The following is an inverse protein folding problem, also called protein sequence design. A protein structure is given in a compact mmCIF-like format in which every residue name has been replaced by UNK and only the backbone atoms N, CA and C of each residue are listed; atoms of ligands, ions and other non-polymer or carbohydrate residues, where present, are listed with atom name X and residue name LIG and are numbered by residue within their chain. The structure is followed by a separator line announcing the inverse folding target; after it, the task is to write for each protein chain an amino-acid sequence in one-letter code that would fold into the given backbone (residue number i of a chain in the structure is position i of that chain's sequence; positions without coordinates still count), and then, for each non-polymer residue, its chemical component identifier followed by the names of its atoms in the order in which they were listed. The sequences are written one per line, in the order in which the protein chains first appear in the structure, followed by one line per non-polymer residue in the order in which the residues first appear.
data_IF_448216020544
#
_entry.id   IF_448216020544
#
_cell.length_a   1.000
_cell.length_b   1.000
_cell.length_c   1.000
_cell.angle_alpha   90.00
_cell.angle_beta   90.00
_cell.angle_gamma   90.00
#
_symmetry.space_group_name_H-M   'P 1'
#
loop_
_entity.id
_entity.type
_entity.pdbx_description
1 polymer ?
#
# COMPACT_ATOMS: atom_id res chain seq x y z
N UNK A 1 -22.40 16.43 76.21
CA UNK A 1 -21.54 14.79 75.38
C UNK A 1 -22.72 15.06 73.72
N UNK A 2 -22.13 15.46 72.69
CA UNK A 2 -22.50 15.75 71.37
C UNK A 2 -21.42 14.77 70.49
N UNK A 3 -22.22 13.69 70.29
CA UNK A 3 -21.11 12.94 69.10
C UNK A 3 -21.50 13.60 67.75
N UNK A 4 -20.17 13.61 67.30
CA UNK A 4 -20.26 14.35 65.78
C UNK A 4 -20.46 12.83 64.71
N UNK A 5 -21.11 13.04 64.26
CA UNK A 5 -21.32 11.51 63.57
C UNK A 5 -20.63 12.14 61.82
N UNK A 6 -18.86 11.87 61.57
CA UNK A 6 -18.33 12.29 60.20
C UNK A 6 -19.32 11.11 59.12
N UNK A 7 -19.98 11.91 57.82
CA UNK A 7 -20.36 11.41 57.04
C UNK A 7 -19.52 10.93 55.78
N UNK A 8 -18.46 10.02 55.60
CA UNK A 8 -17.74 9.67 54.51
C UNK A 8 -18.09 9.93 53.33
N UNK A 9 -18.31 10.21 52.45
CA UNK A 9 -18.97 10.49 50.90
C UNK A 9 -17.96 9.81 50.20
N UNK A 10 -17.87 8.41 49.82
CA UNK A 10 -16.81 7.69 49.25
C UNK A 10 -17.53 7.95 47.86
N UNK A 11 -16.99 8.79 46.95
CA UNK A 11 -17.00 9.17 45.65
C UNK A 11 -16.01 7.76 44.79
N UNK A 12 -17.30 6.84 44.13
CA UNK A 12 -16.66 6.07 43.63
C UNK A 12 -16.79 6.44 41.99
N UNK A 13 -15.86 7.06 41.52
CA UNK A 13 -15.09 7.44 40.26
C UNK A 13 -15.42 5.88 39.69
N UNK A 14 -16.82 5.55 38.89
CA UNK A 14 -16.71 4.49 38.03
C UNK A 14 -15.97 5.30 36.92
N UNK A 15 -14.59 4.37 36.74
CA UNK A 15 -13.82 4.48 35.17
C UNK A 15 -14.74 3.66 34.69
N UNK A 16 -15.27 3.85 33.38
CA UNK A 16 -16.04 3.22 32.30
C UNK A 16 -15.02 2.85 31.50
N UNK A 17 -14.79 1.23 32.07
CA UNK A 17 -13.84 1.11 30.92
C UNK A 17 -14.25 0.97 29.32
N UNK A 18 -14.04 1.94 28.44
CA UNK A 18 -14.45 1.89 27.10
C UNK A 18 -14.58 0.65 26.11
N UNK A 19 -15.21 -0.48 26.25
CA UNK A 19 -15.00 -1.20 25.23
C UNK A 19 -13.89 -1.18 24.11
N UNK A 20 -13.11 -1.60 23.33
CA UNK A 20 -12.35 -1.70 22.43
C UNK A 20 -13.38 -1.79 21.00
N UNK A 21 -12.87 -0.95 20.24
CA UNK A 21 -14.01 -0.88 19.02
C UNK A 21 -13.37 -2.28 18.13
N UNK A 22 -13.98 -3.10 17.63
CA UNK A 22 -13.46 -3.69 16.68
C UNK A 22 -14.08 -2.88 15.44
N UNK A 23 -12.48 -2.85 14.37
CA UNK A 23 -12.46 -2.26 12.94
C UNK A 23 -11.70 -3.23 12.05
N UNK A 24 -12.73 -3.47 11.09
CA UNK A 24 -11.54 -4.29 10.08
C UNK A 24 -10.54 -3.62 9.07
N UNK A 25 -10.09 -4.01 9.04
CA UNK A 25 -8.92 -3.05 7.38
C UNK A 25 -8.67 -4.15 6.62
N UNK A 26 -8.85 -3.83 5.16
CA UNK A 26 -8.87 -4.51 3.66
C UNK A 26 -7.41 -3.82 3.33
N UNK A 27 -6.13 -4.69 3.37
CA UNK A 27 -5.53 -4.49 2.55
C UNK A 27 -5.77 -4.95 0.71
N UNK A 28 -5.08 -4.30 0.03
CA UNK A 28 -4.86 -4.49 -1.13
C UNK A 28 -3.76 -6.10 -1.74
N UNK A 29 -2.76 -6.30 -0.55
CA UNK A 29 -2.02 -7.43 -0.94
C UNK A 29 -2.14 -8.04 -0.06
N UNK A 30 -1.01 -9.46 -0.64
CA UNK A 30 -0.53 -10.11 0.46
C UNK A 30 -0.21 -10.01 1.69
N UNK A 31 -0.13 -10.45 3.03
CA UNK A 31 1.34 -9.95 3.85
C UNK A 31 2.47 -10.33 3.66
N UNK A 32 3.21 -9.42 2.77
CA UNK A 32 4.57 -8.94 2.57
C UNK A 32 5.16 -7.98 3.57
N UNK A 33 6.57 -7.78 3.24
CA UNK A 33 6.90 -6.41 4.30
C UNK A 33 6.20 -4.96 4.07
N UNK A 34 5.92 -4.88 3.12
CA UNK A 34 4.73 -2.87 3.16
C UNK A 34 3.66 -3.49 3.92
N UNK A 35 3.02 -4.54 4.60
CA UNK A 35 2.30 -5.09 5.53
C UNK A 35 2.70 -4.79 7.11
N UNK A 36 4.08 -5.02 6.90
CA UNK A 36 4.10 -5.36 8.59
C UNK A 36 4.28 -3.57 9.39
N UNK A 37 3.92 -3.06 8.88
CA UNK A 37 3.86 -1.31 9.77
C UNK A 37 2.69 -1.71 10.27
N UNK A 38 1.55 -2.37 9.68
CA UNK A 38 0.08 -1.97 10.31
C UNK A 38 0.26 -3.30 11.36
N UNK A 39 0.83 -4.37 11.29
CA UNK A 39 0.66 -5.44 11.75
C UNK A 39 1.97 -5.06 13.41
N UNK A 40 2.91 -4.44 13.32
CA UNK A 40 3.82 -4.15 14.10
C UNK A 40 2.75 -2.85 14.82
N UNK A 41 2.16 -2.09 14.44
CA UNK A 41 1.09 -1.29 15.10
C UNK A 41 0.36 -1.75 15.86
N UNK A 42 -0.23 -2.81 15.55
CA UNK A 42 -1.25 -4.17 16.63
C UNK A 42 -0.28 -4.08 17.49
N UNK A 43 0.95 -4.99 17.49
CA UNK A 43 2.02 -5.55 17.86
C UNK A 43 2.40 -4.87 19.39
N UNK A 44 3.00 -3.41 18.74
CA UNK A 44 3.12 -2.20 19.86
C UNK A 44 1.37 -1.58 20.47
N UNK A 45 0.76 -2.21 20.34
CA UNK A 45 -0.40 -1.78 21.22
C UNK A 45 -1.04 -0.15 20.78
N UNK A 46 -0.12 0.59 19.66
CA UNK A 46 -0.58 1.75 18.90
C UNK A 46 -2.19 1.83 18.80
N UNK A 47 -2.79 0.87 18.34
CA UNK A 47 -4.19 0.72 18.12
C UNK A 47 -5.09 0.74 19.40
N UNK A 48 -4.25 -0.03 20.46
CA UNK A 48 -5.30 -0.46 21.90
C UNK A 48 -5.13 1.09 22.40
N UNK A 49 -3.81 1.75 22.72
CA UNK A 49 -4.31 2.67 22.60
C UNK A 49 -4.87 3.79 22.46
N UNK A 50 -5.88 3.78 21.07
CA UNK A 50 -7.06 4.55 20.43
C UNK A 50 -8.57 3.71 20.60
N UNK A 51 -8.08 2.82 21.50
CA UNK A 51 -9.49 1.81 21.99
C UNK A 51 -10.06 1.19 21.04
N UNK A 52 -9.09 0.64 19.89
CA UNK A 52 -9.65 0.19 18.46
C UNK A 52 -8.74 -1.20 18.38
N UNK A 53 -9.52 -2.25 18.27
CA UNK A 53 -9.18 -4.01 18.25
C UNK A 53 -8.96 -4.11 16.55
N UNK A 54 -8.31 -3.79 15.53
CA UNK A 54 -8.26 -4.12 14.48
C UNK A 54 -7.66 -5.46 13.87
N UNK A 55 -8.17 -5.94 12.88
CA UNK A 55 -8.03 -7.25 11.85
C UNK A 55 -7.79 -6.92 10.77
N UNK A 56 -6.71 -7.50 10.48
CA UNK A 56 -6.45 -7.11 8.65
C UNK A 56 -6.43 -8.39 7.65
N UNK A 57 -7.32 -8.04 6.80
CA UNK A 57 -7.26 -9.09 6.26
C UNK A 57 -6.59 -8.98 4.63
N UNK A 58 -5.69 -9.80 3.99
CA UNK A 58 -5.16 -9.61 2.47
C UNK A 58 -5.87 -9.36 1.58
N UNK A 59 -5.43 -8.76 0.51
CA UNK A 59 -6.09 -8.54 -0.72
C UNK A 59 -5.33 -8.77 -1.77
N UNK A 60 -6.49 -8.77 -3.40
CA UNK A 60 -5.40 -9.46 -4.87
C UNK A 60 -5.50 -7.89 -5.33
N UNK A 61 -5.25 -7.06 -4.90
CA UNK A 61 -5.19 -5.99 -5.66
C UNK A 61 -6.14 -4.87 -5.39
N UNK A 62 -5.99 -3.41 -5.40
CA UNK A 62 -6.60 -2.46 -5.15
C UNK A 62 -8.55 -2.25 -5.94
N UNK A 63 -8.41 -2.82 -7.08
CA UNK A 63 -9.36 -3.20 -7.62
C UNK A 63 -10.11 -3.96 -6.49
N UNK A 64 -9.63 -4.76 -6.14
CA UNK A 64 -10.78 -6.35 -4.78
C UNK A 64 -10.77 -5.15 -3.46
N UNK A 65 -9.83 -4.24 -2.92
CA UNK A 65 -10.29 -3.60 -1.55
C UNK A 65 -11.19 -2.45 -1.82
N UNK A 66 -11.00 -1.97 -2.95
CA UNK A 66 -12.00 -0.65 -3.02
C UNK A 66 -13.65 -0.59 -3.42
N UNK A 67 -14.21 -1.30 -3.69
CA UNK A 67 -15.06 -2.06 -3.42
C UNK A 67 -15.90 -2.41 -2.24
N UNK A 68 -14.90 -3.47 -1.49
CA UNK A 68 -15.10 -3.27 -0.28
C UNK A 68 -15.32 -2.46 0.67
N UNK A 69 -14.53 -1.34 0.72
CA UNK A 69 -14.61 -0.38 1.62
C UNK A 69 -15.93 0.24 1.16
N UNK A 70 -15.84 0.71 -0.53
CA UNK A 70 -17.18 1.23 -1.01
C UNK A 70 -18.69 0.52 -0.61
N UNK A 71 -18.68 -0.62 -0.34
CA UNK A 71 -20.13 -1.19 0.24
C UNK A 71 -20.01 -1.02 1.35
N UNK A 72 -19.06 -0.95 2.33
CA UNK A 72 -19.19 -1.09 4.08
C UNK A 72 -19.02 -2.20 4.27
N UNK A 73 -18.39 -3.04 3.60
CA UNK A 73 -18.03 -4.47 3.89
C UNK A 73 -16.84 -4.37 4.89
N UNK A 74 -16.32 -3.34 4.43
CA UNK A 74 -14.77 -2.91 5.30
C UNK A 74 -14.88 -1.36 5.83
N UNK A 75 -15.00 -1.07 6.70
CA UNK A 75 -14.82 0.53 7.59
C UNK A 75 -13.53 0.60 6.74
N UNK A 76 -12.58 0.81 6.87
CA UNK A 76 -10.91 1.22 6.00
C UNK A 76 -10.11 -0.16 5.09
N UNK A 77 -10.39 0.43 4.42
CA UNK A 77 -9.28 -0.11 3.62
C UNK A 77 -7.71 0.64 3.22
N UNK A 78 -6.83 -0.09 2.61
CA UNK A 78 -5.68 0.52 1.87
C UNK A 78 -5.30 -0.16 0.08
N UNK A 79 -5.48 1.19 -0.40
CA UNK A 79 -5.75 0.82 -2.08
C UNK A 79 -4.69 2.26 -2.89
N UNK A 80 -4.28 2.37 -4.19
CA UNK A 80 -3.93 2.98 -4.80
C UNK A 80 -5.11 3.93 -5.04
N UNK A 81 -4.33 5.43 -4.68
CA UNK A 81 -5.43 6.39 -5.09
C UNK A 81 -5.90 6.40 -6.34
N UNK A 82 -5.01 5.99 -7.92
CA UNK A 82 -5.59 6.25 -9.47
C UNK A 82 -6.77 5.43 -9.99
N UNK A 83 -6.74 3.62 -8.99
CA UNK A 83 -7.43 2.96 -8.88
C UNK A 83 -8.97 3.56 -8.75
N UNK A 84 -9.00 4.17 -7.05
CA UNK A 84 -9.77 4.91 -6.45
C UNK A 84 -10.32 5.87 -7.14
N UNK A 85 -9.93 6.55 -8.22
CA UNK A 85 -10.41 7.90 -8.81
C UNK A 85 -11.18 7.29 -10.10
N UNK A 86 -10.37 6.21 -10.55
CA UNK A 86 -11.44 5.49 -11.89
C UNK A 86 -12.10 5.35 -11.38
N UNK A 87 -12.16 4.57 -9.98
CA UNK A 87 -13.31 4.15 -9.75
C UNK A 87 -14.45 4.50 -9.24
N UNK A 88 -14.17 6.02 -8.92
CA UNK A 88 -15.23 7.05 -8.61
C UNK A 88 -15.76 7.64 -9.63
N UNK A 89 -14.81 7.88 -10.88
CA UNK A 89 -15.92 8.53 -12.62
C UNK A 89 -16.78 7.08 -12.49
N UNK A 90 -16.50 5.95 -12.18
CA UNK A 90 -17.55 4.77 -12.73
C UNK A 90 -18.38 4.42 -12.11
N UNK A 91 -18.73 5.03 -10.66
CA UNK A 91 -19.31 5.15 -9.47
C UNK A 91 -19.46 6.27 -8.78
N UNK A 92 -20.25 7.44 -9.59
CA UNK A 92 -20.47 8.43 -8.95
C UNK A 92 -21.07 8.25 -7.60
N UNK A 93 -20.92 9.03 -6.64
CA UNK A 93 -21.67 8.94 -5.34
C UNK A 93 -20.76 7.54 -4.51
N UNK A 94 -20.35 6.94 -5.20
CA UNK A 94 -19.69 5.44 -4.21
C UNK A 94 -18.98 6.33 -2.53
N UNK A 95 -19.26 5.51 -1.57
CA UNK A 95 -19.03 6.01 -0.02
C UNK A 95 -17.77 5.63 0.00
N UNK A 96 -16.77 6.31 -0.67
CA UNK A 96 -15.83 5.88 -0.15
C UNK A 96 -14.71 7.01 -0.12
N UNK A 97 -13.68 7.48 0.22
CA UNK A 97 -12.83 8.56 0.38
C UNK A 97 -11.45 8.40 0.34
N UNK A 98 -10.38 8.92 -0.12
CA UNK A 98 -8.47 8.88 0.27
C UNK A 98 -8.77 9.55 1.77
N UNK A 99 -7.96 9.29 2.92
CA UNK A 99 -7.65 9.82 4.12
C UNK A 99 -6.26 10.39 4.58
N UNK A 100 -5.32 9.34 4.14
CA UNK A 100 -4.03 9.16 4.17
C UNK A 100 -3.17 8.76 2.69
N UNK A 101 -2.48 9.91 2.64
CA UNK A 101 -1.07 9.39 1.41
C UNK A 101 -0.07 8.55 2.66
N UNK A 102 -0.20 7.14 2.11
CA UNK A 102 0.97 6.02 2.44
C UNK A 102 2.24 6.35 1.84
N UNK A 103 2.00 6.13 0.11
CA UNK A 103 3.47 5.73 -0.24
C UNK A 103 2.93 7.12 -1.19
N UNK A 104 4.06 7.86 -1.11
CA UNK A 104 4.23 9.05 -1.31
C UNK A 104 4.56 9.24 -3.16
N UNK A 105 5.33 8.39 -3.33
CA UNK A 105 5.47 7.48 -4.94
C UNK A 105 5.16 6.92 -5.32
N UNK A 106 4.48 6.22 -5.98
CA UNK A 106 3.89 4.81 -6.40
C UNK A 106 5.01 4.15 -6.64
N UNK A 107 4.70 2.86 -5.89
CA UNK A 107 5.80 1.68 -6.96
C UNK A 107 5.82 1.08 -8.08
N UNK A 108 4.44 1.92 -9.01
CA UNK A 108 4.43 1.76 -10.39
C UNK A 108 6.27 1.07 -11.29
N UNK A 109 6.27 -0.06 -11.48
CA UNK A 109 6.86 -0.26 -12.29
C UNK A 109 6.66 -0.90 -13.82
N UNK A 110 7.68 -1.13 -14.67
CA UNK A 110 8.06 -2.14 -15.25
C UNK A 110 9.18 -2.18 -15.35
N UNK A 111 9.17 -3.97 -14.79
CA UNK A 111 10.59 -5.04 -14.96
C UNK A 111 10.87 -5.52 -16.07
N UNK A 112 12.10 -5.67 -16.38
CA UNK A 112 12.88 -6.06 -18.07
C UNK A 112 13.71 -6.70 -17.81
N UNK A 113 14.87 -7.47 -18.19
CA UNK A 113 15.61 -7.59 -18.51
C UNK A 113 16.55 -7.41 -19.64
N UNK A 114 17.74 -6.97 -18.78
CA UNK A 114 19.14 -6.70 -19.64
C UNK A 114 19.44 -7.29 -20.44
N UNK A 115 19.51 -8.48 -20.13
CA UNK A 115 19.69 -9.92 -21.17
C UNK A 115 18.89 -9.98 -22.63
N UNK A 116 17.81 -9.23 -22.33
CA UNK A 116 16.60 -9.42 -23.22
C UNK A 116 16.76 -7.81 -23.94
N UNK A 117 17.22 -7.11 -24.07
CA UNK A 117 17.72 -6.00 -24.89
C UNK A 117 16.57 -4.76 -23.98
N UNK A 118 16.03 -5.33 -22.49
CA UNK A 118 15.19 -3.91 -22.10
C UNK A 118 15.76 -3.23 -20.60
N UNK A 119 16.40 -2.59 -21.14
CA UNK A 119 16.95 -1.60 -20.22
C UNK A 119 16.30 0.21 -19.59
N UNK A 120 15.67 0.57 -20.92
CA UNK A 120 14.54 2.07 -20.86
C UNK A 120 13.65 1.82 -21.22
N UNK A 121 12.61 2.97 -20.82
CA UNK A 121 11.31 2.89 -21.52
C UNK A 121 11.37 2.37 -23.39
N UNK A 122 12.25 3.22 -24.13
CA UNK A 122 12.02 3.20 -25.69
C UNK A 122 12.23 1.74 -25.91
N UNK A 123 13.31 0.91 -25.05
CA UNK A 123 13.46 -0.31 -25.30
C UNK A 123 12.16 -1.65 -25.31
N UNK A 124 10.90 -0.90 -24.73
CA UNK A 124 9.81 -1.60 -24.59
C UNK A 124 9.32 -1.94 -26.33
N UNK A 125 9.32 -1.29 -27.14
CA UNK A 125 8.51 -0.81 -28.65
C UNK A 125 9.64 -2.57 -29.69
N UNK A 126 8.43 -3.31 -29.82
CA UNK A 126 9.06 -4.73 -30.65
C UNK A 126 8.97 -5.76 -29.30
N UNK A 127 8.80 -5.52 -28.49
CA UNK A 127 8.94 -6.15 -27.13
C UNK A 127 7.46 -7.22 -26.67
N UNK A 128 7.40 -8.16 -25.96
CA UNK A 128 6.28 -8.71 -25.49
C UNK A 128 6.01 -8.10 -23.76
N UNK A 129 4.91 -7.76 -23.64
CA UNK A 129 4.99 -6.97 -22.16
C UNK A 129 4.30 -8.15 -21.21
N UNK A 130 4.09 -8.33 -20.60
CA UNK A 130 3.37 -9.21 -19.42
C UNK A 130 2.49 -8.26 -18.70
N UNK A 131 1.49 -8.33 -18.76
CA UNK A 131 0.25 -7.62 -17.55
C UNK A 131 -0.67 -7.64 -17.19
N UNK A 132 -0.96 -8.03 -16.15
CA UNK A 132 -1.67 -8.48 -15.27
C UNK A 132 -3.17 -7.38 -15.52
N UNK A 133 -4.04 -8.11 -15.76
CA UNK A 133 -5.18 -6.96 -16.53
C UNK A 133 -5.63 -6.25 -14.97
N UNK A 134 -6.06 -6.61 -13.51
CA UNK A 134 -6.20 -5.76 -12.75
C UNK A 134 -4.91 -5.08 -11.86
N UNK A 135 -3.62 -5.28 -12.84
CA UNK A 135 -2.87 -4.35 -12.13
C UNK A 135 -2.94 -2.84 -11.98
N UNK A 136 -2.45 -2.06 -11.41
CA UNK A 136 -2.36 -0.86 -11.05
C UNK A 136 -1.61 -0.24 -11.44
N UNK A 137 -0.55 -0.68 -12.43
CA UNK A 137 0.76 -0.19 -12.68
C UNK A 137 0.45 -0.71 -14.27
N UNK A 138 -0.15 -1.68 -14.39
CA UNK A 138 -0.54 -1.61 -15.74
C UNK A 138 -1.29 -0.84 -16.49
N UNK A 139 -2.71 -0.46 -15.65
CA UNK A 139 -3.69 0.62 -15.72
C UNK A 139 -2.74 2.15 -15.90
N UNK A 140 -1.53 2.31 -15.46
CA UNK A 140 -1.52 3.47 -15.96
C UNK A 140 -0.01 3.15 -16.61
N UNK A 141 0.01 2.13 -17.32
CA UNK A 141 1.02 2.26 -18.93
C UNK A 141 0.60 3.12 -20.08
N UNK A 142 -0.73 3.45 -20.14
CA UNK A 142 -0.67 4.17 -21.28
C UNK A 142 -0.41 5.46 -21.09
N UNK A 143 -0.49 6.14 -20.20
CA UNK A 143 0.01 7.26 -19.69
C UNK A 143 1.14 7.43 -19.77
N UNK A 144 2.10 6.47 -19.12
CA UNK A 144 3.67 6.34 -19.20
C UNK A 144 3.97 6.54 -20.81
N UNK A 145 3.52 5.73 -21.53
CA UNK A 145 3.84 5.14 -22.70
C UNK A 145 3.90 6.44 -23.58
N UNK A 146 2.78 7.38 -22.95
CA UNK A 146 2.75 8.23 -23.97
C UNK A 146 3.53 9.69 -23.50
N UNK A 147 3.97 9.16 -21.86
CA UNK A 147 5.53 10.46 -21.18
C UNK A 147 6.74 9.97 -21.86
N UNK A 148 6.74 9.27 -22.43
CA UNK A 148 8.13 8.36 -22.95
C UNK A 148 8.41 8.32 -24.40
N UNK A 149 7.01 8.57 -24.86
CA UNK A 149 6.70 8.67 -26.48
C UNK A 149 7.10 7.26 -27.41
N UNK A 150 6.39 6.23 -26.71
CA UNK A 150 6.41 4.98 -26.88
C UNK A 150 5.14 4.45 -27.47
N UNK A 151 4.98 3.92 -29.09
CA UNK A 151 3.91 3.03 -29.70
C UNK A 151 3.55 2.40 -28.88
N UNK A 152 2.63 1.94 -28.11
CA UNK A 152 1.76 1.29 -27.84
C UNK A 152 1.51 -0.18 -28.71
N UNK A 153 1.09 0.81 -29.60
CA UNK A 153 1.12 -0.60 -30.73
C UNK A 153 1.79 -1.28 -31.91
N UNK A 154 3.14 -0.94 -31.28
CA UNK A 154 4.35 -1.81 -31.51
C UNK A 154 4.58 -2.73 -30.09
N UNK A 155 4.15 -2.71 -29.11
CA UNK A 155 4.08 -3.81 -28.08
C UNK A 155 3.33 -4.92 -28.12
N UNK A 156 3.68 -5.87 -27.78
CA UNK A 156 2.81 -7.05 -27.71
C UNK A 156 2.48 -7.47 -26.53
N UNK A 157 1.18 -6.96 -26.25
CA UNK A 157 0.47 -7.23 -24.59
C UNK A 157 0.02 -8.76 -24.60
N UNK A 158 0.80 -9.24 -23.61
CA UNK A 158 0.64 -10.42 -22.91
C UNK A 158 -0.40 -10.27 -21.86
N UNK A 159 -1.39 -10.75 -21.44
CA UNK A 159 -2.06 -11.32 -20.48
C UNK A 159 -2.11 -12.10 -19.53
N UNK A 160 -1.04 -11.94 -18.00
CA UNK A 160 -0.75 -12.43 -17.23
C UNK A 160 -1.35 -12.74 -15.91
N UNK A 161 -1.20 -13.82 -15.24
CA UNK A 161 -2.18 -13.59 -13.73
C UNK A 161 -0.82 -13.14 -12.98
N UNK A 162 -1.30 -12.62 -11.61
CA UNK A 162 -0.56 -12.26 -10.57
C UNK A 162 1.02 -13.76 -10.38
N UNK A 163 0.21 -14.50 -10.34
CA UNK A 163 1.30 -16.02 -10.00
C UNK A 163 1.90 -16.40 -10.86
N UNK A 164 2.02 -16.12 -12.38
CA UNK A 164 2.73 -16.40 -13.49
C UNK A 164 3.69 -14.89 -13.86
N UNK A 165 3.29 -14.00 -13.60
CA UNK A 165 4.00 -12.96 -13.93
C UNK A 165 5.51 -13.24 -14.00
N UNK A 166 6.00 -12.99 -13.12
CA UNK A 166 7.43 -12.95 -12.33
C UNK A 166 8.11 -14.31 -13.05
N UNK A 167 7.66 -15.27 -12.69
CA UNK A 167 7.87 -16.71 -13.38
C UNK A 167 8.05 -16.71 -15.21
N UNK A 168 7.45 -16.08 -15.77
CA UNK A 168 7.33 -15.67 -17.27
C UNK A 168 8.29 -14.80 -17.95
N UNK A 169 8.65 -13.93 -16.95
CA UNK A 169 9.66 -12.96 -17.09
C UNK A 169 11.19 -13.89 -17.03
N UNK A 170 11.22 -14.59 -16.19
CA UNK A 170 12.55 -15.66 -15.12
C UNK A 170 12.76 -16.65 -16.49
N UNK A 171 11.67 -17.22 -17.03
CA UNK A 171 11.92 -18.06 -18.27
C UNK A 171 11.87 -16.91 -19.85
N UNK A 172 11.59 -15.79 -19.70
CA UNK A 172 12.18 -15.46 -20.93
C UNK A 172 11.16 -15.97 -22.30
N UNK A 173 9.57 -16.04 -21.38
CA UNK A 173 7.91 -16.38 -22.19
C UNK A 173 7.35 -14.73 -22.69
N UNK A 174 8.00 -13.69 -21.71
CA UNK A 174 7.83 -12.05 -22.24
C UNK A 174 9.42 -11.51 -21.79
N UNK A 175 9.25 -10.29 -22.53
CA UNK A 175 10.98 -9.15 -22.39
C UNK A 175 10.98 -8.56 -20.98
N UNK A 176 9.34 -8.07 -20.92
CA UNK A 176 8.94 -7.06 -19.44
C UNK A 176 7.81 -7.58 -18.72
N UNK A 177 7.48 -6.90 -17.22
CA UNK A 177 6.27 -7.23 -16.95
C UNK A 177 5.91 -6.03 -16.21
N UNK A 178 4.34 -5.76 -16.36
CA UNK A 178 4.36 -4.38 -15.02
C UNK A 178 4.26 -4.76 -13.54
N UNK A 179 4.39 -3.67 -12.78
CA UNK A 179 4.10 -4.22 -11.48
C UNK A 179 4.57 -3.27 -10.35
N UNK A 180 4.48 -3.89 -9.11
CA UNK A 180 5.57 -2.82 -8.04
C UNK A 180 6.71 -3.59 -7.95
N UNK A 181 7.23 -2.08 -7.74
CA UNK A 181 9.10 -2.12 -8.24
C UNK A 181 9.72 -3.39 -7.38
N UNK A 182 9.57 -3.22 -5.81
CA UNK A 182 9.77 -4.07 -4.80
C UNK A 182 9.50 -5.33 -4.83
N UNK A 183 8.44 -5.76 -5.30
CA UNK A 183 7.78 -7.13 -5.01
C UNK A 183 8.43 -7.78 -6.48
N UNK A 184 8.33 -7.04 -7.71
CA UNK A 184 8.83 -7.66 -8.97
C UNK A 184 10.84 -8.09 -8.72
N UNK A 185 10.76 -7.45 -8.30
CA UNK A 185 12.58 -7.05 -8.16
C UNK A 185 12.95 -8.12 -7.14
N UNK A 186 12.59 -8.60 -6.30
CA UNK A 186 12.83 -9.25 -5.28
C UNK A 186 11.77 -10.90 -5.51
N UNK A 187 11.40 -11.05 -6.13
CA UNK A 187 10.48 -11.97 -6.62
C UNK A 187 11.34 -12.93 -7.70
N UNK A 188 11.54 -11.88 -8.73
CA UNK A 188 12.97 -12.17 -9.57
C UNK A 188 13.96 -12.63 -9.41
N UNK A 189 14.55 -12.16 -8.02
CA UNK A 189 15.95 -12.57 -7.69
C UNK A 189 15.50 -13.97 -6.55
N UNK A 190 14.09 -14.22 -6.50
CA UNK A 190 13.61 -15.53 -5.77
C UNK A 190 13.80 -16.80 -7.07
N UNK A 191 13.65 -16.22 -7.98
CA UNK A 191 13.20 -17.17 -9.16
C UNK A 191 15.26 -17.28 -9.92
N UNK A 192 15.72 -17.00 -9.16
CA UNK A 192 17.69 -17.01 -9.61
C UNK A 192 17.69 -16.20 -11.01
N UNK A 193 16.96 -15.21 -11.55
CA UNK A 193 17.23 -14.02 -12.18
C UNK A 193 18.41 -13.39 -11.43
N UNK A 194 19.65 -13.12 -11.81
CA UNK A 194 20.58 -12.41 -11.57
C UNK A 194 20.29 -10.97 -11.29
N UNK A 195 20.35 -9.75 -10.15
CA UNK A 195 19.90 -8.68 -9.27
C UNK A 195 20.92 -7.82 -10.92
N UNK A 196 21.90 -7.70 -11.54
CA UNK A 196 22.30 -7.13 -12.47
C UNK A 196 21.45 -7.21 -13.31
N UNK A 197 20.98 -8.30 -13.95
CA UNK A 197 20.31 -8.51 -15.02
C UNK A 197 18.67 -7.62 -15.51
N UNK A 198 18.33 -7.68 -14.23
CA UNK A 198 16.98 -6.98 -13.92
C UNK A 198 17.16 -5.59 -13.63
N UNK A 199 16.56 -4.62 -14.81
CA UNK A 199 16.07 -3.71 -14.80
C UNK A 199 14.99 -3.10 -14.49
N UNK A 200 14.66 -2.04 -13.42
CA UNK A 200 13.38 -1.54 -12.64
C UNK A 200 13.54 0.02 -13.22
N UNK A 201 12.33 0.12 -13.85
CA UNK A 201 12.08 1.08 -14.64
C UNK A 201 10.54 1.84 -13.86
N UNK A 202 10.77 2.51 -12.83
CA UNK A 202 10.29 2.97 -11.49
C UNK A 202 9.06 4.01 -12.84
N UNK A 203 8.16 4.77 -13.48
CA UNK A 203 7.10 5.48 -13.48
C UNK A 203 7.13 6.58 -13.17
N UNK A 204 7.60 6.45 -11.76
CA UNK A 204 7.91 8.16 -11.23
C UNK A 204 8.97 8.90 -11.79
N UNK A 205 10.11 7.81 -12.05
CA UNK A 205 11.25 8.71 -12.50
C UNK A 205 11.12 8.83 -14.10
N UNK A 206 10.22 8.65 -14.34
CA UNK A 206 10.25 8.48 -16.72
C UNK A 206 8.50 9.39 -16.61
N UNK A 207 8.43 10.44 -15.76
CA UNK A 207 7.31 11.70 -16.14
C UNK A 207 5.81 10.73 -15.50
N UNK A 208 5.90 10.49 -15.05
CA UNK A 208 4.52 9.79 -14.19
C UNK A 208 4.89 10.28 -12.55
N UNK A 209 4.75 11.83 -11.98
CA UNK A 209 4.71 11.95 -10.76
C UNK A 209 2.78 12.10 -10.25
N UNK A 210 2.63 10.99 -10.31
CA UNK A 210 1.42 10.77 -9.52
C UNK A 210 1.71 10.00 -7.84
N UNK A 211 0.35 10.00 -7.16
CA UNK A 211 0.85 9.17 -5.77
C UNK A 211 0.26 7.93 -6.46
N UNK A 212 0.83 7.38 -5.18
CA UNK A 212 0.47 5.76 -4.91
C UNK A 212 -0.88 5.08 -3.83
N UNK A 213 -0.70 4.33 -2.81
CA UNK A 213 -1.89 3.62 -2.00
C UNK A 213 -1.64 4.97 -0.78
N UNK A 214 -2.84 5.04 -0.58
CA UNK A 214 -3.47 5.56 0.88
C UNK A 214 -4.54 5.01 1.56
N UNK A 215 -4.76 5.17 2.49
CA UNK A 215 -5.70 4.62 3.51
C UNK A 215 -6.86 5.09 2.93
N UNK A 216 -8.08 4.28 2.75
CA UNK A 216 -9.03 4.81 1.94
C UNK A 216 -10.09 4.32 3.20
N UNK A 217 -11.24 5.15 3.12
CA UNK A 217 -12.42 4.83 4.03
C UNK A 217 -13.73 4.78 4.03
N UNK A 218 -14.81 3.87 3.99
CA UNK A 218 -15.85 4.19 4.06
C UNK A 218 -16.54 6.19 4.57
N UNK A 219 -17.39 6.13 3.82
CA UNK A 219 -17.57 7.51 4.02
C UNK A 219 -18.93 7.86 4.76
N UNK A 220 -19.99 7.02 5.30
CA UNK A 220 -20.78 6.42 6.19
C UNK A 220 -20.35 5.92 7.92
N UNK A 221 -19.46 5.23 7.23
CA UNK A 221 -18.62 4.84 8.62
C UNK A 221 -17.74 6.21 9.05
N UNK A 222 -17.05 6.50 8.89
CA UNK A 222 -16.80 7.71 8.77
C UNK A 222 -16.80 9.47 9.60
N UNK A 223 -18.27 9.30 8.87
CA UNK A 223 -19.52 10.30 9.64
C UNK A 223 -19.88 9.98 10.97
N UNK A 224 -20.09 8.57 10.92
CA UNK A 224 -20.84 7.85 12.34
C UNK A 224 -19.67 7.71 13.01
N UNK A 225 -18.59 7.53 12.78
CA UNK A 225 -17.50 6.84 14.04
C UNK A 225 -15.97 7.80 13.60
N UNK A 226 -16.04 8.90 13.60
CA UNK A 226 -14.73 9.97 13.03
C UNK A 226 -13.61 10.11 13.96
N UNK A 227 -13.86 9.58 15.73
CA UNK A 227 -12.82 9.60 16.93
C UNK A 227 -12.10 8.54 16.53
N UNK A 228 -13.10 6.90 15.87
CA UNK A 228 -12.18 5.42 15.21
C UNK A 228 -11.15 5.82 13.95
N UNK A 229 -11.59 7.09 13.32
CA UNK A 229 -11.05 6.92 12.02
C UNK A 229 -9.52 7.65 12.36
N UNK A 230 -9.38 8.93 13.04
CA UNK A 230 -8.83 9.74 13.35
C UNK A 230 -7.47 8.75 13.87
N UNK A 231 -8.28 7.78 15.29
CA UNK A 231 -7.35 7.37 15.91
C UNK A 231 -6.55 6.24 15.30
N UNK A 232 -7.53 5.29 14.35
CA UNK A 232 -6.86 4.40 13.28
C UNK A 232 -5.50 5.35 12.56
N UNK A 233 -5.24 6.28 12.38
CA UNK A 233 -4.47 7.03 11.17
C UNK A 233 -3.94 7.35 12.02
N UNK A 234 -3.76 8.21 13.53
CA UNK A 234 -2.14 8.30 14.07
C UNK A 234 -1.56 6.71 14.86
N UNK A 235 -2.34 5.46 14.75
CA UNK A 235 -1.48 4.72 15.10
C UNK A 235 -0.71 3.82 14.07
N UNK A 236 -1.64 4.03 12.52
CA UNK A 236 -0.80 3.70 11.38
C UNK A 236 0.38 4.85 11.32
N UNK A 237 0.17 5.86 11.57
CA UNK A 237 1.11 6.65 11.19
C UNK A 237 2.49 6.48 12.43
N UNK A 238 2.20 5.48 13.60
CA UNK A 238 3.08 5.36 14.82
C UNK A 238 3.80 4.16 14.07
N UNK A 239 2.97 2.92 13.57
CA UNK A 239 3.45 1.89 13.29
C UNK A 239 4.52 1.95 11.89
N UNK A 240 4.27 2.94 11.29
CA UNK A 240 5.02 3.14 10.06
C UNK A 240 6.34 4.15 10.45
N UNK A 241 6.27 5.20 11.57
CA UNK A 241 7.87 5.49 12.30
C UNK A 241 8.14 4.34 12.91
N UNK A 242 7.59 3.41 13.75
CA UNK A 242 8.43 2.37 14.14
C UNK A 242 8.93 1.21 13.52
N UNK A 243 8.42 1.03 12.06
CA UNK A 243 9.25 0.36 11.14
C UNK A 243 9.55 0.70 10.43
N UNK A 244 9.91 2.41 9.89
CA UNK A 244 11.00 2.43 9.52
C UNK A 244 12.55 2.86 10.27
N UNK A 245 11.76 2.48 11.90
CA UNK A 245 13.80 2.38 12.53
C UNK A 245 13.78 1.08 12.85
N UNK A 246 12.72 0.09 12.84
CA UNK A 246 12.93 -1.20 13.24
C UNK A 246 12.24 -2.26 12.43
N UNK A 247 13.09 -2.17 10.74
CA UNK A 247 12.46 -2.78 9.69
C UNK A 247 12.42 -4.29 10.11
N UNK A 248 13.21 -4.73 10.49
CA UNK A 248 13.17 -6.33 10.76
C UNK A 248 12.30 -6.51 11.91
N UNK A 249 12.14 -5.88 12.88
CA UNK A 249 11.08 -6.44 14.23
C UNK A 249 9.69 -6.00 13.56
N UNK A 250 9.60 -4.86 12.67
CA UNK A 250 8.27 -4.66 11.87
C UNK A 250 7.84 -6.06 11.23
N UNK A 251 8.83 -6.29 9.96
CA UNK A 251 8.75 -7.66 9.89
C UNK A 251 8.27 -9.11 10.39
N UNK A 252 9.06 -8.97 11.23
CA UNK A 252 8.89 -10.27 12.58
C UNK A 252 7.40 -10.36 13.09
N UNK A 253 6.67 -9.17 13.02
CA UNK A 253 5.32 -9.08 13.08
C UNK A 253 4.51 -9.79 12.12
N UNK A 254 4.52 -9.35 11.55
CA UNK A 254 3.91 -9.77 9.66
C UNK A 254 4.24 -11.16 9.82
N UNK A 255 5.34 -12.18 9.86
CA UNK A 255 5.77 -13.29 9.80
C UNK A 255 5.03 -14.01 11.12
N UNK A 256 4.51 -13.75 12.25
CA UNK A 256 3.82 -14.27 13.18
C UNK A 256 2.56 -14.00 12.50
N UNK A 257 1.88 -14.05 11.63
CA UNK A 257 0.50 -14.06 10.95
C UNK A 257 1.08 -14.90 9.46
N UNK A 258 1.66 -14.91 8.46
CA UNK A 258 2.38 -15.23 7.46
C UNK A 258 3.59 -16.16 7.74
N UNK A 259 3.40 -17.29 8.34
CA UNK A 259 4.80 -18.47 8.79
C UNK A 259 5.64 -18.76 7.73
N UNK A 260 5.23 -18.49 6.29
CA UNK A 260 5.78 -19.03 5.36
C UNK A 260 6.38 -18.10 4.43
N UNK A 261 6.62 -16.76 5.07
CA UNK A 261 7.84 -15.70 4.89
C UNK A 261 8.45 -15.71 5.53
N UNK A 262 9.39 -15.33 4.30
CA UNK A 262 11.08 -15.25 4.79
C UNK A 262 11.83 -13.84 5.22
N UNK A 263 12.19 -14.06 6.48
CA UNK A 263 12.26 -12.71 7.08
C UNK A 263 13.39 -11.73 6.15
N UNK A 264 14.52 -12.02 6.14
CA UNK A 264 15.44 -11.31 5.39
C UNK A 264 14.94 -10.50 4.12
N UNK A 265 13.97 -11.51 3.24
CA UNK A 265 13.61 -11.56 2.07
C UNK A 265 12.44 -10.44 2.06
N UNK A 266 11.79 -10.13 3.59
CA UNK A 266 10.61 -9.66 3.65
C UNK A 266 10.60 -8.25 4.04
N UNK A 267 12.08 -8.32 4.87
CA UNK A 267 12.90 -7.30 5.12
C UNK A 267 13.19 -6.11 4.05
N UNK A 268 13.84 -7.01 3.58
CA UNK A 268 14.83 -6.13 2.03
C UNK A 268 13.11 -5.42 1.29
N UNK A 269 12.26 -6.41 1.20
CA UNK A 269 11.25 -5.80 1.03
C UNK A 269 10.54 -4.44 1.37
N UNK A 270 10.51 -4.75 2.61
CA UNK A 270 10.05 -3.50 3.22
C UNK A 270 10.63 -2.61 2.90
N UNK A 271 12.24 -2.40 3.24
CA UNK A 271 13.15 -1.21 3.24
C UNK A 271 13.02 -0.63 1.76
N UNK A 272 13.17 -1.42 0.62
CA UNK A 272 12.58 -0.94 -0.45
C UNK A 272 11.87 0.10 -0.79
N UNK A 273 9.98 -0.81 -0.43
CA UNK A 273 9.32 0.14 0.03
C UNK A 273 9.20 1.41 0.46
N UNK A 274 9.83 1.49 1.97
CA UNK A 274 10.60 2.52 2.81
C UNK A 274 11.08 3.60 1.99
N UNK A 275 12.58 3.14 1.19
CA UNK A 275 13.03 3.94 0.78
C UNK A 275 12.63 4.66 -0.74
N UNK A 276 12.18 3.66 -1.68
CA UNK A 276 11.69 4.44 -2.75
C UNK A 276 10.27 4.87 -2.96
N UNK A 277 9.07 4.41 -1.76
CA UNK A 277 7.90 4.78 -2.06
C UNK A 277 7.10 5.64 -0.57
N UNK A 278 7.47 5.77 0.50
CA UNK A 278 7.26 5.96 1.48
C UNK A 278 7.72 7.33 2.14
N UNK A 279 9.20 7.02 2.59
CA UNK A 279 10.11 7.94 3.24
C UNK A 279 10.86 9.10 2.36
N UNK A 280 9.91 9.50 1.33
CA UNK A 280 10.47 10.43 0.42
C UNK A 280 11.20 11.85 0.85
N UNK A 281 11.63 12.68 0.36
CA UNK A 281 12.09 14.09 0.72
C UNK A 281 10.82 14.78 0.75
N UNK A 282 9.43 15.01 0.06
CA UNK A 282 8.53 15.65 0.10
C UNK A 282 7.84 15.13 1.99
N UNK A 283 8.09 13.75 2.26
CA UNK A 283 7.81 13.28 3.63
C UNK A 283 8.13 13.67 4.45
N UNK A 284 9.80 13.40 4.53
CA UNK A 284 11.06 14.69 5.53
C UNK A 284 10.68 15.68 5.93
N UNK A 285 10.02 16.21 4.80
CA UNK A 285 9.77 17.84 5.27
C UNK A 285 8.29 18.16 5.77
N UNK A 286 7.58 17.41 5.20
CA UNK A 286 6.11 17.73 5.37
C UNK A 286 5.17 16.98 6.37
N UNK A 287 5.69 15.78 6.74
CA UNK A 287 4.86 14.32 7.33
C UNK A 287 4.09 13.33 6.75
N UNK A 288 4.24 12.48 7.43
CA UNK A 288 3.89 11.01 6.48
C UNK A 288 2.02 12.11 6.57
N UNK A 289 1.29 11.32 5.67
CA UNK A 289 0.09 11.56 4.80
C UNK A 289 -0.54 12.43 4.19
N UNK A 290 0.36 13.70 4.21
CA UNK A 290 0.00 14.95 3.63
C UNK A 290 0.44 14.63 1.90
N UNK A 291 -0.76 15.63 1.51
CA UNK A 291 -0.98 15.85 -0.21
C UNK A 291 -0.50 17.14 -0.22
N UNK A 292 0.39 16.94 -1.36
CA UNK A 292 0.22 18.13 -2.73
C UNK A 292 -0.46 18.43 -2.95
N UNK A 293 -1.06 19.43 -3.23
CA UNK A 293 -2.65 19.60 -3.85
C UNK A 293 -2.10 20.18 -5.20
N UNK A 294 -1.32 20.70 -5.71
CA UNK A 294 -0.58 20.95 -6.83
C UNK A 294 0.05 19.91 -7.39
N UNK A 295 0.27 18.51 -6.86
CA UNK A 295 0.74 17.17 -7.95
C UNK A 295 -0.43 16.18 -7.96
N UNK A 296 -1.86 16.43 -6.72
CA UNK A 296 -3.14 15.94 -6.86
C UNK A 296 -3.56 16.09 -8.18
N UNK A 297 -3.92 17.81 -8.04
CA UNK A 297 -4.57 18.45 -9.21
C UNK A 297 -3.81 17.91 -10.93
N UNK A 298 -2.83 17.59 -10.76
CA UNK A 298 -2.19 16.84 -12.29
C UNK A 298 -2.68 16.00 -12.44
N UNK A 299 -2.83 14.88 -11.32
CA UNK A 299 -3.16 13.24 -11.31
C UNK A 299 -4.65 13.37 -11.92
N UNK A 300 -5.96 13.74 -11.29
CA UNK A 300 -6.46 14.18 -12.00
C UNK A 300 -7.43 14.73 -13.26
#
# INVERSE_FOLDING_TARGET
MKKFLIFIISIFLSFSSLADTKLSFALDWKFEGPSAPYFYAIDKGHFKDEHLEVEISPGKGSLDAIPKVATGAYPVGFADINSLIKFLDKNPGAPVIAVMMVYDKPPFAIAGRKSLGVNSPSDLEGKILGAPPPDGAWAQFPPFASANNINIDNIKIEPVGFPTREPMLAEKNVDAITGYSFSMFLNLVRLGVPEDDISIMLMANHGLELYGNAIIVNTDYAKANPDNIKGFLRAVSKGWIDAMESPEDAVKSMIARNPAADLALETRRLKLAIDGNVHTDYVKINGMGKIDNSRMDKAL
#
